data_IF_566790703427
#
_entry.id   IF_566790703427
#
_cell.length_a   1.000
_cell.length_b   1.000
_cell.length_c   1.000
_cell.angle_alpha   90.00
_cell.angle_beta   90.00
_cell.angle_gamma   90.00
#
_symmetry.space_group_name_H-M   'P 1'
#
loop_
_entity.id
_entity.type
_entity.pdbx_description
1 polymer ?
#
# COMPACT_ATOMS: atom_id res chain seq x y z
N UNK A 1 4.70 -24.70 12.36
CA UNK A 1 4.50 -25.25 11.14
C UNK A 1 3.30 -23.73 10.02
N UNK A 2 4.57 -23.74 9.54
CA UNK A 2 3.97 -22.80 8.56
C UNK A 2 2.41 -22.57 8.10
N UNK A 3 1.74 -21.93 8.27
CA UNK A 3 0.41 -21.67 7.87
C UNK A 3 0.42 -21.09 6.20
N UNK A 4 0.56 -22.14 5.11
CA UNK A 4 0.30 -21.78 3.36
C UNK A 4 -0.58 -21.34 3.48
N UNK A 5 -1.80 -21.82 3.43
CA UNK A 5 -3.40 -20.99 2.99
C UNK A 5 -3.63 -20.08 3.71
N UNK A 6 -3.40 -19.79 4.78
CA UNK A 6 -3.84 -18.79 5.48
C UNK A 6 -2.83 -17.56 5.21
N UNK A 7 -1.84 -17.86 5.08
CA UNK A 7 -0.62 -16.46 4.70
C UNK A 7 -1.06 -16.16 2.86
N UNK A 8 -1.43 -16.81 2.14
CA UNK A 8 -1.57 -16.79 0.50
C UNK A 8 -3.24 -15.80 0.86
N UNK A 9 -4.21 -16.44 1.41
CA UNK A 9 -5.57 -14.99 1.85
C UNK A 9 -4.98 -13.68 2.08
N UNK A 10 -4.10 -13.89 3.62
CA UNK A 10 -3.34 -12.31 4.19
C UNK A 10 -3.26 -11.92 2.95
N UNK A 11 -2.14 -12.50 2.69
CA UNK A 11 -1.64 -12.00 0.93
C UNK A 11 -2.41 -11.06 0.43
N UNK A 12 -3.38 -11.76 -0.11
CA UNK A 12 -4.15 -11.89 -1.13
C UNK A 12 -5.34 -10.62 -0.84
N UNK A 13 -5.58 -10.46 0.81
CA UNK A 13 -6.62 -9.42 1.37
C UNK A 13 -5.66 -8.20 1.33
N UNK A 14 -4.42 -8.19 1.55
CA UNK A 14 -3.44 -6.93 1.90
C UNK A 14 -3.15 -6.80 0.37
N UNK A 15 -2.75 -6.90 -0.77
CA UNK A 15 -2.53 -6.70 -1.90
C UNK A 15 -3.81 -5.42 -2.01
N UNK A 16 -5.86 -6.19 -2.15
CA UNK A 16 -6.95 -5.76 -2.24
C UNK A 16 -6.87 -4.24 -1.59
N UNK A 17 -6.05 -4.21 0.17
CA UNK A 17 -6.28 -2.62 1.27
C UNK A 17 -5.10 -2.09 0.22
N UNK A 18 -4.41 -2.29 0.09
CA UNK A 18 -2.93 -1.35 -0.91
C UNK A 18 -3.94 -0.90 -1.97
N UNK A 19 -4.23 -1.99 -2.99
CA UNK A 19 -4.90 -1.12 -4.00
C UNK A 19 -6.12 -0.02 -3.75
N UNK A 20 -6.95 -0.49 -2.76
CA UNK A 20 -7.64 0.60 -2.77
C UNK A 20 -7.34 1.96 -1.85
N UNK A 21 -6.24 1.59 -1.04
CA UNK A 21 -5.59 3.09 -0.62
C UNK A 21 -5.12 3.54 -1.64
N UNK A 22 -4.44 3.28 -2.66
CA UNK A 22 -3.67 3.71 -3.46
C UNK A 22 -4.49 4.90 -4.56
N UNK A 23 -6.06 3.77 -4.62
CA UNK A 23 -7.16 4.69 -5.06
C UNK A 23 -7.41 6.18 -4.63
N UNK A 24 -7.50 5.87 -3.56
CA UNK A 24 -8.05 6.76 -2.31
C UNK A 24 -7.13 8.12 -2.29
N UNK A 25 -5.50 7.51 -2.72
CA UNK A 25 -4.76 8.76 -2.54
C UNK A 25 -5.00 9.54 -3.65
N UNK A 26 -5.30 8.94 -5.36
CA UNK A 26 -5.43 9.29 -6.43
C UNK A 26 -6.93 10.19 -6.42
N UNK A 27 -7.58 9.28 -5.64
CA UNK A 27 -9.36 10.48 -5.41
C UNK A 27 -8.99 11.79 -4.37
N UNK A 28 -8.68 11.23 -3.51
CA UNK A 28 -8.37 12.54 -2.43
C UNK A 28 -7.63 13.58 -3.01
N UNK A 29 -6.58 13.63 -3.52
CA UNK A 29 -6.17 14.76 -4.67
C UNK A 29 -7.05 15.36 -5.45
N UNK A 30 -7.84 14.20 -5.89
CA UNK A 30 -8.52 15.01 -6.92
C UNK A 30 -9.93 16.04 -6.33
N UNK A 31 -10.10 15.52 -5.25
CA UNK A 31 -11.45 16.09 -4.47
C UNK A 31 -11.08 17.37 -4.24
N UNK A 32 -9.60 17.43 -4.03
CA UNK A 32 -9.01 18.76 -3.39
C UNK A 32 -8.43 19.16 -4.50
N UNK A 33 -8.54 19.42 -5.68
CA UNK A 33 -7.89 20.31 -7.08
C UNK A 33 -6.05 20.26 -6.92
N UNK A 34 -5.58 19.04 -6.09
CA UNK A 34 -4.27 19.08 -5.29
C UNK A 34 -3.53 18.26 -6.27
N UNK A 35 -2.29 18.93 -7.24
CA UNK A 35 -0.79 17.83 -7.92
C UNK A 35 -0.46 17.16 -6.69
N UNK A 36 -0.24 15.81 -6.64
CA UNK A 36 0.61 14.68 -6.25
C UNK A 36 1.70 15.18 -5.95
N UNK A 37 2.08 15.51 -6.76
CA UNK A 37 3.96 15.41 -6.92
C UNK A 37 4.10 16.97 -6.43
N UNK A 38 3.56 18.01 -6.72
CA UNK A 38 3.86 19.08 -5.88
C UNK A 38 2.57 19.84 -5.61
N UNK A 39 2.08 19.51 -4.15
CA UNK A 39 1.05 19.93 -4.08
C UNK A 39 1.08 21.41 -3.59
N UNK A 40 0.39 22.30 -4.24
CA UNK A 40 0.05 23.77 -3.86
C UNK A 40 -1.59 23.49 -3.32
N UNK A 41 -1.44 24.26 -2.03
CA UNK A 41 -2.37 24.53 -0.94
C UNK A 41 -3.46 25.72 -1.33
N UNK A 42 -3.16 27.11 -2.08
CA UNK A 42 -3.31 28.12 -2.43
C UNK A 42 -4.44 28.56 -2.66
N UNK A 43 -5.37 27.47 -3.11
CA UNK A 43 -6.80 27.51 -3.61
C UNK A 43 -7.55 26.79 -2.08
N UNK A 44 -7.06 26.24 -1.12
CA UNK A 44 -8.11 25.85 0.17
C UNK A 44 -7.88 26.72 0.95
N UNK A 45 -9.13 27.04 2.03
CA UNK A 45 -8.87 27.41 3.11
C UNK A 45 -8.74 26.75 4.22
N UNK A 46 -8.45 27.03 5.56
CA UNK A 46 -8.00 26.51 6.97
C UNK A 46 -8.59 24.92 6.84
N UNK A 47 -10.00 25.06 6.99
CA UNK A 47 -10.82 23.68 7.43
C UNK A 47 -10.66 22.97 6.19
N UNK A 48 -10.86 23.35 4.92
CA UNK A 48 -10.38 22.32 3.83
C UNK A 48 -8.50 21.69 4.29
N UNK A 49 -7.80 22.84 4.21
CA UNK A 49 -6.58 21.84 4.24
C UNK A 49 -6.56 20.72 5.12
N UNK A 50 -7.11 21.52 6.76
CA UNK A 50 -6.89 20.61 7.74
C UNK A 50 -7.70 19.32 7.48
N UNK A 51 -9.07 19.47 6.42
CA UNK A 51 -9.46 18.09 6.61
C UNK A 51 -9.03 17.09 5.76
N UNK A 52 -8.40 17.91 4.32
CA UNK A 52 -7.60 16.96 3.62
C UNK A 52 -6.09 16.32 4.24
N UNK A 53 -5.50 16.86 4.91
CA UNK A 53 -4.09 16.55 5.48
C UNK A 53 -4.61 15.27 6.40
N UNK A 54 -5.54 15.47 7.15
CA UNK A 54 -6.49 14.71 8.42
C UNK A 54 -6.80 13.23 7.13
N UNK A 55 -7.46 13.37 5.97
CA UNK A 55 -7.75 12.23 4.99
C UNK A 55 -6.23 11.64 4.68
N UNK A 56 -5.63 12.77 4.26
CA UNK A 56 -3.98 12.03 3.54
C UNK A 56 -3.03 11.53 4.74
N UNK A 57 -2.93 11.61 5.82
CA UNK A 57 -2.86 11.34 7.34
C UNK A 57 -3.56 9.66 7.62
N UNK A 58 -4.95 9.70 7.39
CA UNK A 58 -5.85 8.37 7.74
C UNK A 58 -5.27 7.34 6.66
N UNK A 59 -4.99 7.54 5.62
CA UNK A 59 -4.74 6.98 3.87
C UNK A 59 -3.52 6.39 4.22
N UNK A 60 -2.62 7.17 4.73
CA UNK A 60 -1.28 6.66 4.55
C UNK A 60 -0.74 5.87 5.88
N UNK A 61 -1.27 6.26 7.03
CA UNK A 61 -1.77 5.42 8.11
C UNK A 61 -2.29 3.66 7.68
N UNK A 62 -3.27 3.95 7.19
CA UNK A 62 -3.51 2.03 6.38
C UNK A 62 -2.81 1.35 5.34
N UNK A 63 -2.38 2.50 4.19
CA UNK A 63 -1.71 2.29 3.62
C UNK A 63 -0.14 1.76 4.15
N UNK A 64 0.42 2.21 4.57
CA UNK A 64 2.13 1.89 5.56
C UNK A 64 1.20 0.30 6.51
N UNK A 65 0.50 0.48 7.13
CA UNK A 65 0.56 -0.83 7.83
C UNK A 65 -0.01 -2.12 7.38
N UNK A 66 -0.54 -1.90 6.12
CA UNK A 66 -1.13 -2.73 4.95
C UNK A 66 0.32 -3.48 4.45
N UNK A 67 1.06 -2.37 4.10
CA UNK A 67 2.47 -2.33 3.68
C UNK A 67 3.48 -3.30 4.31
N UNK A 68 3.60 -2.55 5.71
CA UNK A 68 4.35 -3.55 6.59
C UNK A 68 3.97 -4.82 6.62
N UNK A 69 2.60 -5.31 7.08
CA UNK A 69 1.94 -6.64 7.01
C UNK A 69 2.25 -7.59 5.68
N UNK A 70 2.31 -7.11 4.10
CA UNK A 70 2.36 -8.13 3.31
C UNK A 70 3.63 -7.75 3.24
N UNK A 71 4.80 -7.21 3.21
CA UNK A 71 6.40 -7.59 3.43
C UNK A 71 6.34 -8.19 4.31
N UNK A 72 6.03 -8.59 5.98
CA UNK A 72 6.26 -9.97 6.37
C UNK A 72 6.28 -11.06 6.22
N UNK A 73 4.84 -10.68 5.33
CA UNK A 73 4.45 -12.04 4.92
C UNK A 73 4.79 -12.50 4.13
N UNK A 74 5.48 -11.88 2.86
CA UNK A 74 6.29 -12.45 1.49
C UNK A 74 7.81 -12.76 2.40
N UNK A 75 8.26 -12.03 3.16
CA UNK A 75 9.68 -12.52 4.02
C UNK A 75 9.35 -14.30 4.61
N UNK A 76 8.51 -14.02 5.20
CA UNK A 76 8.53 -15.15 6.20
C UNK A 76 8.05 -16.68 4.68
N UNK A 77 7.39 -16.08 3.96
CA UNK A 77 6.73 -17.43 2.88
C UNK A 77 8.17 -17.65 1.92
N UNK A 78 9.07 -16.49 1.70
CA UNK A 78 9.85 -16.47 0.68
C UNK A 78 11.02 -17.55 1.91
N UNK A 79 11.12 -17.73 2.40
CA UNK A 79 12.27 -17.99 3.77
C UNK A 79 11.64 -19.81 3.81
N UNK A 80 10.28 -20.00 3.62
CA UNK A 80 9.80 -21.32 3.55
C UNK A 80 9.89 -22.05 2.21
N UNK A 81 9.92 -21.09 1.24
CA UNK A 81 10.43 -21.63 -0.48
C UNK A 81 11.67 -22.08 -0.24
N UNK A 82 12.87 -21.55 0.08
CA UNK A 82 14.30 -21.78 0.39
C UNK A 82 14.07 -23.28 0.59
N UNK A 83 13.65 -23.75 2.16
CA UNK A 83 13.98 -24.73 2.87
C UNK A 83 12.37 -26.05 2.39
N UNK A 84 11.73 -25.36 1.60
CA UNK A 84 10.86 -26.42 1.05
C UNK A 84 10.09 -26.56 -0.62
N UNK A 85 10.23 -27.05 -1.47
CA UNK A 85 9.95 -27.33 -2.72
C UNK A 85 8.57 -27.17 -3.07
N UNK A 86 7.66 -27.72 -2.26
CA UNK A 86 6.56 -27.80 -2.27
C UNK A 86 5.89 -26.29 -2.18
N UNK A 87 6.44 -25.30 -1.16
CA UNK A 87 5.98 -24.13 -1.11
C UNK A 87 6.54 -23.36 -2.33
N UNK A 88 7.39 -23.48 -2.51
CA UNK A 88 8.04 -23.24 -4.18
C UNK A 88 7.44 -23.06 -4.60
N UNK A 89 6.83 -24.16 -5.33
CA UNK A 89 5.57 -24.40 -6.22
C UNK A 89 4.51 -23.82 -6.13
N UNK A 90 4.20 -23.96 -4.74
CA UNK A 90 2.73 -23.34 -4.41
C UNK A 90 2.53 -21.53 -4.37
N UNK A 91 4.09 -21.13 -4.54
CA UNK A 91 4.15 -19.79 -4.93
C UNK A 91 4.45 -19.48 -6.33
N UNK A 92 4.55 -19.96 -7.17
CA UNK A 92 4.53 -19.86 -8.26
C UNK A 92 3.17 -19.97 -9.08
N UNK A 93 2.22 -21.43 -8.57
CA UNK A 93 0.97 -21.29 -8.60
C UNK A 93 -0.02 -20.49 -8.25
N UNK A 94 0.61 -19.51 -6.84
CA UNK A 94 -0.36 -18.52 -6.49
C UNK A 94 -0.15 -17.17 -7.50
N UNK A 95 0.98 -16.56 -7.97
CA UNK A 95 0.90 -16.19 -8.53
C UNK A 95 0.66 -15.54 -10.11
N UNK A 96 0.83 -17.32 -10.65
CA UNK A 96 -0.01 -17.12 -11.83
C UNK A 96 -1.51 -17.18 -12.01
N UNK A 97 -1.91 -18.01 -10.59
CA UNK A 97 -3.38 -18.12 -10.48
C UNK A 97 -4.24 -16.09 -9.84
N UNK A 98 -3.35 -15.54 -8.77
CA UNK A 98 -3.86 -14.62 -8.63
C UNK A 98 -3.00 -12.65 -8.68
N UNK A 99 -2.17 -13.62 -9.43
CA UNK A 99 -1.51 -12.12 -10.07
C UNK A 99 -0.10 -11.83 -9.09
N UNK A 100 1.21 -11.38 -9.61
CA UNK A 100 1.99 -11.11 -8.70
C UNK A 100 1.78 -9.85 -7.79
N UNK A 101 1.30 -10.24 -6.34
CA UNK A 101 1.04 -8.97 -5.43
C UNK A 101 2.41 -8.07 -5.39
N UNK A 102 3.50 -8.42 -5.87
CA UNK A 102 4.88 -7.35 -5.62
C UNK A 102 5.04 -6.33 -6.07
N UNK A 103 3.87 -6.08 -7.50
CA UNK A 103 3.82 -5.20 -7.70
C UNK A 103 2.84 -3.85 -6.90
N UNK A 104 2.23 -4.56 -6.32
CA UNK A 104 1.75 -3.84 -5.49
C UNK A 104 2.32 -3.36 -4.19
N UNK A 105 3.13 -4.29 -3.56
CA UNK A 105 4.07 -3.64 -2.90
C UNK A 105 4.84 -2.18 -3.34
N UNK A 106 5.54 -2.77 -4.34
CA UNK A 106 5.96 -1.43 -5.11
C UNK A 106 5.14 -0.06 -5.51
N UNK A 107 3.83 -0.31 -5.61
CA UNK A 107 2.96 0.62 -5.26
C UNK A 107 2.59 1.62 -4.59
N UNK A 108 2.61 0.61 -3.38
CA UNK A 108 2.46 1.08 -2.42
C UNK A 108 3.73 2.18 -1.53
N UNK A 109 4.79 1.72 -2.10
CA UNK A 109 5.84 2.79 -1.64
C UNK A 109 6.39 4.19 -2.36
N UNK A 110 5.73 4.12 -3.87
CA UNK A 110 5.74 5.13 -4.40
C UNK A 110 4.69 6.27 -4.14
N UNK A 111 3.42 5.65 -3.81
CA UNK A 111 2.16 6.06 -3.08
C UNK A 111 2.31 6.79 -1.53
N UNK A 112 3.08 5.64 -0.27
CA UNK A 112 3.83 6.60 0.74
C UNK A 112 4.28 7.58 0.65
N UNK A 113 5.95 7.95 -0.50
CA UNK A 113 6.30 9.17 -1.01
C UNK A 113 5.59 9.91 -0.91
N UNK A 114 4.51 10.14 -2.10
CA UNK A 114 3.72 10.84 -2.62
C UNK A 114 3.11 11.99 -1.71
N UNK A 115 2.08 10.55 -0.26
CA UNK A 115 1.38 10.75 1.04
C UNK A 115 2.57 11.93 2.04
N UNK A 116 3.74 11.89 1.82
CA UNK A 116 4.48 12.68 2.26
C UNK A 116 4.70 13.91 2.43
N UNK A 117 4.68 14.42 1.13
CA UNK A 117 5.11 16.01 0.43
C UNK A 117 4.08 16.89 0.99
N UNK A 118 2.53 16.29 1.16
CA UNK A 118 1.51 17.50 1.60
C UNK A 118 1.52 17.47 3.01
N UNK A 119 2.48 16.70 3.64
CA UNK A 119 2.25 16.66 5.48
C UNK A 119 3.84 16.77 5.85
N UNK A 120 4.65 17.46 4.99
CA UNK A 120 6.11 17.61 5.31
C UNK A 120 5.69 19.48 5.48
N UNK A 121 5.57 20.00 6.37
CA UNK A 121 5.07 21.15 7.38
C UNK A 121 6.49 22.36 7.04
N UNK A 122 8.13 21.79 6.09
CA UNK A 122 8.55 22.70 5.55
C UNK A 122 8.10 23.52 4.11
N UNK A 123 7.20 24.76 4.44
CA UNK A 123 7.35 26.03 3.65
C UNK A 123 6.77 26.84 4.47
#
# INVERSE_FOLDING_TARGET
MFDSVKTHWQIGFLKKQIQRCCTSVTQTFKDYEIAVKNPEFTHLDDNQLESFRFEVHSIKSNLLKAYNRVTFLHDEWAKQQESDADEAQSFHDYITKYGDYRTAISEAVTHLEELDLPLDDRR
#
